data_IF_575139571276
#
_entry.id   IF_575139571276
#
_cell.length_a   1.000
_cell.length_b   1.000
_cell.length_c   1.000
_cell.angle_alpha   90.00
_cell.angle_beta   90.00
_cell.angle_gamma   90.00
#
_symmetry.space_group_name_H-M   'P 1'
#
loop_
_entity.id
_entity.type
_entity.pdbx_description
1 polymer ?
#
# COMPACT_ATOMS: atom_id res chain seq x y z
N UNK A 1 -5.72 3.47 -14.61
CA UNK A 1 -5.83 3.39 -15.85
C UNK A 1 -4.42 2.80 -16.69
N UNK A 2 -3.19 2.91 -16.09
CA UNK A 2 -1.77 2.59 -16.46
C UNK A 2 -1.52 0.74 -16.46
N UNK A 3 -2.33 0.11 -15.44
CA UNK A 3 -2.11 -1.27 -15.20
C UNK A 3 -3.41 -1.95 -16.29
N UNK A 4 -4.28 -1.57 -16.44
CA UNK A 4 -5.16 -1.44 -17.67
C UNK A 4 -4.11 -1.50 -19.43
N UNK A 5 -3.43 -0.40 -19.10
CA UNK A 5 -2.51 0.02 -20.36
C UNK A 5 -1.63 -0.83 -20.96
N UNK A 6 -0.79 -1.25 -19.80
CA UNK A 6 0.17 -2.81 -19.10
C UNK A 6 -0.42 -3.62 -19.84
N UNK A 7 -1.73 -4.23 -19.43
CA UNK A 7 -2.49 -5.56 -19.86
C UNK A 7 -3.00 -5.34 -20.92
N UNK A 8 -2.95 -4.08 -21.74
CA UNK A 8 -3.55 -3.69 -22.97
C UNK A 8 -2.30 -4.18 -24.35
N UNK A 9 -1.41 -3.87 -23.39
CA UNK A 9 -0.24 -3.69 -24.02
C UNK A 9 0.83 -5.55 -24.20
N UNK A 10 0.55 -5.74 -22.90
CA UNK A 10 0.97 -7.50 -23.02
C UNK A 10 -0.23 -8.06 -23.89
N UNK A 11 -1.17 -7.77 -23.61
CA UNK A 11 -2.51 -8.69 -24.44
C UNK A 11 -2.26 -8.62 -26.34
N UNK A 12 -1.89 -7.31 -26.62
CA UNK A 12 -1.39 -6.79 -28.19
C UNK A 12 -0.38 -7.65 -28.38
N UNK A 13 0.29 -7.67 -27.93
CA UNK A 13 1.80 -8.74 -27.11
C UNK A 13 1.91 -10.45 -27.69
N UNK A 14 1.06 -10.46 -27.04
CA UNK A 14 0.36 -11.90 -27.05
C UNK A 14 -0.10 -12.19 -28.41
N UNK A 15 -0.88 -11.15 -29.20
CA UNK A 15 -1.44 -11.65 -30.32
C UNK A 15 -0.38 -11.19 -31.62
N UNK A 16 0.61 -10.42 -31.40
CA UNK A 16 1.85 -10.85 -32.02
C UNK A 16 2.58 -11.88 -31.66
N UNK A 17 2.62 -12.48 -30.94
CA UNK A 17 3.19 -13.92 -30.57
C UNK A 17 2.86 -15.16 -31.07
N UNK A 18 1.38 -15.35 -31.39
CA UNK A 18 0.76 -15.87 -31.87
C UNK A 18 0.60 -15.67 -33.51
N UNK A 19 0.84 -14.47 -33.89
CA UNK A 19 0.68 -14.13 -35.23
C UNK A 19 1.72 -14.81 -36.08
N UNK A 20 2.80 -14.38 -35.77
CA UNK A 20 4.48 -14.37 -35.99
C UNK A 20 4.61 -16.31 -36.18
N UNK A 21 3.69 -16.98 -34.81
CA UNK A 21 4.16 -18.44 -35.17
C UNK A 21 5.33 -18.98 -33.92
N UNK A 22 5.69 -17.68 -33.64
CA UNK A 22 6.73 -17.99 -32.19
C UNK A 22 6.09 -19.03 -31.42
N UNK A 23 5.26 -19.35 -31.00
CA UNK A 23 4.78 -20.40 -29.99
C UNK A 23 3.37 -21.25 -31.26
N UNK A 24 3.44 -22.39 -30.77
CA UNK A 24 3.05 -23.57 -31.44
C UNK A 24 1.68 -23.49 -31.10
N UNK A 25 0.68 -24.04 -31.84
CA UNK A 25 -0.84 -23.55 -31.27
C UNK A 25 -1.56 -24.92 -30.33
N UNK A 26 -0.82 -26.03 -30.60
CA UNK A 26 -0.84 -26.73 -29.75
C UNK A 26 -0.70 -27.07 -28.23
N UNK A 27 -0.67 -26.19 -27.18
CA UNK A 27 -0.23 -26.78 -26.19
C UNK A 27 -1.23 -26.39 -25.38
N UNK A 28 -1.78 -27.15 -24.10
CA UNK A 28 -2.79 -27.27 -23.64
C UNK A 28 -2.77 -26.33 -22.11
N UNK A 29 -3.45 -25.60 -21.89
CA UNK A 29 -3.47 -24.58 -19.92
C UNK A 29 -2.29 -24.46 -19.27
N UNK A 30 -1.02 -24.89 -19.52
CA UNK A 30 0.26 -24.36 -19.58
C UNK A 30 0.76 -23.23 -19.77
N UNK A 31 0.21 -22.92 -21.19
CA UNK A 31 0.25 -22.06 -21.92
C UNK A 31 0.86 -20.49 -21.79
N UNK A 32 -0.53 -20.06 -20.92
CA UNK A 32 -0.62 -18.69 -20.72
C UNK A 32 0.20 -17.79 -19.50
N UNK A 33 0.58 -18.67 -19.01
CA UNK A 33 1.98 -18.05 -18.35
C UNK A 33 3.05 -18.01 -19.03
N UNK A 34 3.37 -19.01 -19.80
CA UNK A 34 4.61 -19.04 -20.64
C UNK A 34 4.65 -17.76 -21.90
N UNK A 35 3.46 -17.50 -22.02
CA UNK A 35 3.51 -16.60 -23.19
C UNK A 35 3.04 -15.09 -22.38
N UNK A 36 2.54 -15.18 -21.12
CA UNK A 36 2.71 -13.95 -20.07
C UNK A 36 4.48 -13.27 -20.02
N UNK A 37 4.81 -14.21 -19.71
CA UNK A 37 6.43 -14.51 -19.11
C UNK A 37 7.24 -13.91 -20.37
N UNK A 38 6.66 -14.13 -21.80
CA UNK A 38 7.77 -14.21 -22.92
C UNK A 38 7.55 -12.76 -23.55
N UNK A 39 6.05 -12.41 -23.48
CA UNK A 39 5.49 -10.76 -23.65
C UNK A 39 6.06 -10.14 -22.64
N UNK A 40 6.06 -10.37 -21.54
CA UNK A 40 7.00 -9.12 -20.17
C UNK A 40 8.67 -9.24 -20.73
N UNK A 41 9.07 -10.52 -21.20
CA UNK A 41 10.90 -10.19 -21.62
C UNK A 41 10.93 -9.62 -22.81
N UNK A 42 10.19 -9.32 -23.71
CA UNK A 42 9.96 -8.50 -24.77
C UNK A 42 9.64 -7.16 -24.65
N UNK A 43 8.71 -6.76 -23.42
CA UNK A 43 8.53 -5.47 -22.93
C UNK A 43 9.80 -5.23 -22.09
N UNK A 44 10.63 -5.63 -21.38
CA UNK A 44 11.91 -5.54 -20.73
C UNK A 44 13.19 -5.42 -21.77
N UNK A 45 13.17 -6.32 -22.81
CA UNK A 45 14.16 -5.88 -24.08
C UNK A 45 14.01 -4.70 -24.62
N UNK A 46 12.97 -3.97 -24.98
CA UNK A 46 12.71 -2.65 -25.52
C UNK A 46 13.09 -1.91 -24.31
N UNK A 47 12.71 -1.38 -23.39
CA UNK A 47 12.73 -0.62 -22.60
C UNK A 47 14.14 0.01 -22.47
N UNK A 48 14.60 1.26 -22.44
CA UNK A 48 16.06 1.60 -22.43
C UNK A 48 16.42 1.62 -21.27
N UNK A 49 18.20 1.14 -22.06
CA UNK A 49 19.53 0.36 -20.65
C UNK A 49 19.91 1.11 -21.14
N UNK A 50 20.60 1.91 -20.81
CA UNK A 50 21.77 2.90 -21.02
C UNK A 50 22.11 3.47 -22.57
N UNK A 51 22.95 2.94 -22.90
CA UNK A 51 22.91 2.92 -24.55
C UNK A 51 23.14 1.92 -25.26
N UNK A 52 22.49 0.86 -24.70
CA UNK A 52 22.80 -0.84 -25.37
C UNK A 52 21.50 -0.84 -26.13
N UNK A 53 21.76 -0.79 -27.31
CA UNK A 53 20.57 -1.04 -28.81
C UNK A 53 19.77 -2.63 -28.30
N UNK A 54 18.66 -2.65 -28.96
CA UNK A 54 18.10 -4.21 -28.85
C UNK A 54 18.85 -4.92 -28.76
N UNK A 55 19.60 -5.05 -30.57
CA UNK A 55 19.89 -6.14 -31.25
C UNK A 55 21.71 -6.57 -29.96
N UNK A 56 22.19 -5.40 -29.40
CA UNK A 56 22.93 -5.65 -28.27
C UNK A 56 22.63 -6.26 -27.49
N UNK A 57 21.19 -5.92 -26.56
CA UNK A 57 20.67 -7.49 -25.51
C UNK A 57 20.04 -8.60 -25.75
N UNK A 58 20.06 -8.67 -27.08
CA UNK A 58 20.04 -10.01 -27.70
C UNK A 58 21.15 -10.55 -27.64
N UNK A 59 22.21 -10.12 -28.28
CA UNK A 59 23.26 -10.83 -28.39
C UNK A 59 23.76 -10.92 -27.26
N UNK A 60 23.58 -10.31 -25.80
CA UNK A 60 24.07 -10.49 -24.46
C UNK A 60 24.05 -11.49 -24.00
N UNK A 61 22.13 -11.64 -24.44
CA UNK A 61 21.10 -12.36 -23.58
C UNK A 61 21.94 -13.74 -24.15
N UNK A 62 22.00 -13.55 -25.68
CA UNK A 62 22.22 -15.32 -26.25
C UNK A 62 23.39 -15.86 -25.76
N UNK A 63 24.87 -14.81 -25.55
CA UNK A 63 25.67 -15.09 -25.07
C UNK A 63 25.38 -15.57 -23.18
N UNK A 64 24.98 -15.30 -22.45
CA UNK A 64 24.85 -15.48 -21.43
C UNK A 64 23.76 -16.69 -20.41
N UNK A 65 22.78 -16.10 -21.55
CA UNK A 65 21.42 -16.69 -20.84
C UNK A 65 22.20 -18.54 -20.75
N UNK A 66 22.83 -19.55 -21.88
CA UNK A 66 23.05 -21.00 -21.62
C UNK A 66 24.32 -20.84 -20.27
N UNK A 67 24.59 -20.00 -19.12
CA UNK A 67 24.86 -19.80 -18.61
C UNK A 67 24.33 -19.66 -16.98
N UNK A 68 22.78 -20.10 -16.98
CA UNK A 68 21.81 -19.15 -16.36
C UNK A 68 21.35 -20.81 -15.85
N UNK A 69 21.72 -21.21 -14.76
CA UNK A 69 20.66 -22.18 -14.21
C UNK A 69 19.53 -21.76 -13.05
N UNK A 70 19.12 -21.95 -12.49
CA UNK A 70 17.66 -22.15 -11.84
C UNK A 70 18.12 -22.05 -10.48
N UNK A 71 19.87 -22.40 -10.04
CA UNK A 71 20.30 -22.55 -8.52
C UNK A 71 21.01 -21.07 -8.72
N UNK A 72 21.63 -20.80 -9.82
CA UNK A 72 22.23 -19.27 -9.98
C UNK A 72 21.14 -18.14 -10.06
N UNK A 73 19.80 -18.22 -10.48
CA UNK A 73 19.05 -17.14 -10.28
C UNK A 73 18.32 -17.36 -8.72
N UNK A 74 18.22 -18.88 -7.71
CA UNK A 74 17.75 -19.15 -6.47
C UNK A 74 19.07 -18.20 -5.53
N UNK A 75 20.00 -18.54 -5.77
CA UNK A 75 21.38 -18.07 -5.05
C UNK A 75 21.27 -16.72 -4.90
N UNK A 76 21.24 -15.36 -6.57
CA UNK A 76 20.86 -14.56 -6.38
C UNK A 76 20.46 -13.95 -5.36
N UNK A 77 19.03 -14.29 -5.29
CA UNK A 77 17.69 -13.96 -4.22
C UNK A 77 18.54 -14.13 -3.00
N UNK A 78 19.11 -14.89 -2.91
CA UNK A 78 19.74 -15.29 -1.48
C UNK A 78 21.00 -14.48 -0.74
N UNK A 79 21.92 -13.70 -1.78
CA UNK A 79 22.79 -12.71 -1.32
C UNK A 79 22.53 -11.51 -1.61
N UNK A 80 22.33 -10.55 -0.96
CA UNK A 80 22.27 -8.93 -1.02
C UNK A 80 21.88 -8.70 0.54
N UNK A 81 22.99 -9.08 1.37
CA UNK A 81 23.15 -8.09 2.42
C UNK A 81 23.77 -6.93 2.32
N UNK A 82 23.06 -5.89 1.84
CA UNK A 82 23.39 -4.36 1.89
C UNK A 82 24.54 -3.55 0.89
N UNK A 83 24.16 -3.12 -0.38
CA UNK A 83 24.58 -2.18 -0.87
C UNK A 83 24.89 -0.76 0.80
N UNK A 84 25.57 -1.13 1.41
CA UNK A 84 26.33 -0.01 2.44
C UNK A 84 27.33 0.19 1.75
N UNK A 85 27.65 1.44 1.41
CA UNK A 85 29.40 1.79 1.67
C UNK A 85 29.54 2.07 2.77
N UNK A 86 30.27 1.72 3.54
CA UNK A 86 31.09 1.50 4.30
C UNK A 86 32.43 1.19 4.50
N UNK A 87 33.53 2.15 3.89
CA UNK A 87 34.87 1.72 4.10
C UNK A 87 35.11 1.05 6.15
N UNK A 88 36.07 0.06 5.69
CA UNK A 88 36.65 -0.92 6.75
C UNK A 88 37.88 0.78 7.49
N UNK A 89 38.30 0.40 8.72
CA UNK A 89 37.41 -0.03 10.06
C UNK A 89 38.18 0.73 11.20
N UNK A 90 37.83 0.16 12.45
CA UNK A 90 39.09 -0.03 13.68
C UNK A 90 37.98 -1.02 14.56
N UNK A 91 38.55 -2.07 15.20
CA UNK A 91 38.05 -2.37 16.15
C UNK A 91 37.75 -2.28 17.41
N UNK A 92 36.53 -2.76 17.92
CA UNK A 92 36.26 -3.91 19.10
C UNK A 92 35.16 -4.19 19.75
N UNK A 93 35.28 -5.69 20.14
CA UNK A 93 34.24 -6.75 20.03
C UNK A 93 32.99 -6.99 21.24
N UNK A 94 31.55 -7.91 21.06
CA UNK A 94 31.06 -8.51 21.74
C UNK A 94 29.18 -7.99 22.14
N UNK A 95 28.83 -8.75 21.60
CA UNK A 95 28.34 -10.14 21.88
C UNK A 95 27.38 -10.98 21.11
N UNK A 96 27.58 -12.01 21.49
CA UNK A 96 26.97 -13.17 20.19
C UNK A 96 25.24 -13.44 20.87
N UNK A 97 24.10 -12.94 19.72
CA UNK A 97 22.82 -13.60 19.97
C UNK A 97 22.47 -14.12 18.30
N UNK A 98 22.71 -15.51 18.48
CA UNK A 98 21.82 -17.01 17.58
C UNK A 98 20.63 -16.18 17.68
N UNK A 99 19.91 -16.01 15.51
CA UNK A 99 19.14 -16.32 15.83
C UNK A 99 18.88 -17.61 15.07
N UNK A 100 18.04 -18.15 15.64
CA UNK A 100 17.32 -19.36 14.93
C UNK A 100 16.28 -19.35 14.17
N UNK A 101 16.20 -19.83 12.96
CA UNK A 101 15.01 -19.63 11.38
C UNK A 101 13.94 -20.25 12.43
N UNK A 102 12.63 -19.70 12.17
CA UNK A 102 11.66 -20.15 11.85
C UNK A 102 10.47 -19.65 11.00
N UNK A 103 10.06 -20.10 10.39
CA UNK A 103 9.65 -19.41 9.25
C UNK A 103 7.59 -19.07 9.08
N UNK A 104 7.20 -18.21 8.85
CA UNK A 104 5.86 -18.42 8.57
C UNK A 104 5.03 -17.28 9.08
N UNK A 105 4.26 -16.55 8.42
CA UNK A 105 3.28 -15.80 8.57
C UNK A 105 3.09 -14.95 9.62
N UNK A 106 3.91 -13.47 9.32
CA UNK A 106 4.15 -12.60 10.89
C UNK A 106 4.38 -10.91 11.01
N UNK A 107 3.43 -10.38 9.82
CA UNK A 107 3.19 -9.17 9.04
C UNK A 107 2.45 -8.23 10.54
N UNK A 108 1.76 -8.99 11.16
CA UNK A 108 0.87 -8.03 12.00
C UNK A 108 1.82 -7.90 13.40
N UNK A 109 2.60 -9.11 13.55
CA UNK A 109 3.33 -8.85 15.75
C UNK A 109 4.67 -8.17 15.19
N UNK A 110 4.93 -7.48 13.90
CA UNK A 110 5.77 -6.62 13.66
C UNK A 110 5.65 -5.16 13.99
N UNK A 111 4.41 -4.79 13.64
CA UNK A 111 3.56 -3.72 13.80
C UNK A 111 3.05 -3.21 15.11
N UNK A 112 3.10 -3.94 15.70
CA UNK A 112 2.82 -4.02 17.57
C UNK A 112 3.64 -4.03 18.28
N UNK A 113 4.96 -4.26 18.14
CA UNK A 113 6.41 -4.36 18.77
C UNK A 113 6.80 -2.57 18.25
N UNK A 114 6.70 -2.23 16.89
CA UNK A 114 7.29 -0.72 16.24
C UNK A 114 6.36 0.75 16.98
N UNK A 115 5.02 -0.11 17.52
CA UNK A 115 4.23 1.11 17.90
C UNK A 115 4.17 1.14 19.60
N UNK A 116 4.78 -0.20 20.34
CA UNK A 116 5.21 -0.06 21.42
C UNK A 116 6.13 0.75 22.12
N UNK A 117 7.10 1.20 21.48
CA UNK A 117 8.32 2.19 21.59
C UNK A 117 8.43 3.02 21.80
N UNK A 118 7.37 4.34 21.85
CA UNK A 118 7.43 5.60 22.18
C UNK A 118 6.25 6.23 23.19
N UNK A 119 7.01 6.45 24.27
CA UNK A 119 6.44 7.21 24.91
C UNK A 119 6.00 8.70 24.84
N UNK A 120 5.78 9.37 23.98
CA UNK A 120 5.47 10.41 23.24
C UNK A 120 4.77 10.19 22.42
N UNK A 121 3.48 10.11 23.26
CA UNK A 121 2.19 9.98 22.53
C UNK A 121 1.59 10.96 22.10
N UNK A 122 1.93 12.24 21.77
CA UNK A 122 1.25 13.36 21.03
C UNK A 122 2.05 13.57 19.82
N UNK A 123 3.28 12.85 18.99
CA UNK A 123 3.87 12.97 17.74
C UNK A 123 3.16 12.18 16.90
N UNK A 124 2.93 12.56 15.57
CA UNK A 124 2.41 11.54 14.46
C UNK A 124 3.67 10.74 14.30
N UNK A 125 3.79 9.23 14.18
CA UNK A 125 4.74 8.77 13.62
C UNK A 125 4.31 7.84 12.72
N UNK A 126 4.86 7.62 11.71
CA UNK A 126 4.54 6.33 10.40
C UNK A 126 5.76 5.74 9.89
N UNK A 127 5.97 4.64 9.75
CA UNK A 127 6.46 3.45 9.35
C UNK A 127 7.04 3.73 7.93
N UNK A 128 7.96 3.17 7.56
CA UNK A 128 8.58 3.28 6.45
C UNK A 128 7.92 2.01 5.55
N UNK A 129 7.12 1.07 5.95
CA UNK A 129 6.29 -0.17 5.18
C UNK A 129 5.15 0.60 5.35
N UNK A 130 4.34 1.47 6.12
CA UNK A 130 2.90 1.67 5.51
C UNK A 130 2.92 3.20 4.44
N UNK A 131 4.40 3.73 4.46
CA UNK A 131 4.54 4.65 3.59
C UNK A 131 4.58 4.09 2.13
N UNK A 132 5.79 2.67 2.06
CA UNK A 132 5.59 2.26 0.68
C UNK A 132 4.32 1.99 0.17
N UNK A 133 3.46 1.36 1.27
CA UNK A 133 1.87 0.79 0.79
C UNK A 133 0.91 2.00 0.60
N UNK A 134 0.77 2.61 0.65
CA UNK A 134 0.47 4.12 1.09
C UNK A 134 0.53 4.62 -0.80
N UNK A 135 1.63 4.65 -1.16
CA UNK A 135 1.83 4.71 -2.54
C UNK A 135 0.99 4.11 -3.50
N UNK A 136 0.60 3.28 -3.58
CA UNK A 136 -0.67 3.00 -4.47
C UNK A 136 -1.78 3.82 -4.26
N UNK A 137 -2.65 3.95 -3.33
CA UNK A 137 -3.45 4.61 -2.82
C UNK A 137 -3.34 6.49 -3.60
N UNK A 138 -1.81 6.91 -3.26
CA UNK A 138 -1.51 8.13 -3.61
C UNK A 138 -1.26 8.29 -5.11
N UNK A 139 -0.73 7.42 -5.82
CA UNK A 139 -0.95 7.21 -6.68
C UNK A 139 -2.39 7.52 -7.75
N UNK A 140 -3.08 6.60 -7.51
CA UNK A 140 -4.47 6.67 -7.58
C UNK A 140 -5.33 7.80 -7.24
N UNK A 141 -5.28 8.46 -5.98
CA UNK A 141 -5.36 9.38 -5.27
C UNK A 141 -5.07 10.84 -6.73
N UNK A 142 -3.93 11.39 -7.36
CA UNK A 142 -3.48 12.00 -7.92
C UNK A 142 -3.43 11.81 -9.47
N UNK A 143 -3.71 10.25 -9.84
CA UNK A 143 -4.37 10.61 -11.40
C UNK A 143 -6.14 10.91 -11.11
N UNK A 144 -6.88 10.60 -9.96
CA UNK A 144 -7.98 10.29 -10.23
C UNK A 144 -8.75 12.25 -10.06
N UNK A 145 -8.08 12.42 -8.76
CA UNK A 145 -8.81 13.53 -8.00
C UNK A 145 -8.10 14.92 -8.19
N UNK A 146 -6.97 14.69 -8.99
CA UNK A 146 -6.02 16.27 -9.59
C UNK A 146 -7.13 17.07 -10.28
N UNK A 147 -7.91 16.69 -11.25
CA UNK A 147 -8.05 17.50 -12.34
C UNK A 147 -9.40 18.00 -11.66
N UNK A 148 -10.43 17.61 -10.52
CA UNK A 148 -11.08 18.47 -9.88
C UNK A 148 -10.33 19.35 -9.11
N UNK A 149 -9.30 19.99 -8.60
CA UNK A 149 -8.59 20.30 -7.64
C UNK A 149 -7.98 21.45 -9.15
N UNK A 150 -7.89 21.49 -10.00
CA UNK A 150 -7.30 22.65 -11.17
C UNK A 150 -6.00 22.02 -11.35
N UNK A 151 -5.08 20.53 -10.90
CA UNK A 151 -4.06 20.33 -10.81
C UNK A 151 -3.89 19.63 -12.27
N UNK A 152 -2.66 19.69 -12.77
CA UNK A 152 -2.00 18.63 -13.69
C UNK A 152 -1.02 17.77 -13.28
N UNK A 153 -1.31 16.35 -13.44
CA UNK A 153 0.00 15.22 -12.94
C UNK A 153 1.34 15.44 -13.59
N UNK A 154 1.50 16.21 -15.02
CA UNK A 154 2.54 16.12 -15.96
C UNK A 154 3.04 17.14 -15.56
N UNK A 155 2.93 18.00 -14.14
CA UNK A 155 3.92 19.69 -13.38
C UNK A 155 4.20 19.09 -12.24
N UNK A 156 5.26 18.50 -12.10
CA UNK A 156 6.22 18.39 -10.71
C UNK A 156 5.95 18.95 -10.23
N UNK A 157 5.81 20.47 -10.57
CA UNK A 157 5.66 21.57 -9.44
C UNK A 157 4.53 21.15 -8.04
N UNK A 158 3.56 21.15 -8.81
CA UNK A 158 2.22 20.87 -7.99
C UNK A 158 2.41 19.41 -7.11
N UNK A 159 2.72 18.15 -7.63
CA UNK A 159 2.78 17.10 -7.22
C UNK A 159 3.76 17.33 -5.98
N UNK A 160 5.19 17.78 -5.93
CA UNK A 160 6.40 17.71 -4.88
C UNK A 160 5.67 18.66 -3.77
N UNK A 161 4.78 20.35 -4.62
CA UNK A 161 4.53 20.51 -3.18
C UNK A 161 4.03 20.17 -2.33
N UNK A 162 2.92 19.64 -2.60
CA UNK A 162 1.65 19.28 -1.77
C UNK A 162 1.65 17.23 -1.36
N UNK A 163 2.42 16.81 -1.93
CA UNK A 163 2.82 15.36 -1.76
C UNK A 163 3.00 14.98 -0.19
N UNK A 164 4.07 15.68 -0.10
CA UNK A 164 4.65 15.41 1.70
C UNK A 164 3.43 15.50 2.32
N UNK A 165 2.19 15.88 2.49
CA UNK A 165 1.16 16.27 4.01
C UNK A 165 0.45 15.04 2.90
N UNK A 166 -0.38 14.81 1.90
CA UNK A 166 -0.94 14.01 1.42
C UNK A 166 -0.32 12.49 1.29
N UNK A 167 0.88 12.39 1.71
CA UNK A 167 1.76 10.80 1.65
C UNK A 167 1.63 10.76 3.40
N UNK A 168 2.06 11.61 3.93
CA UNK A 168 2.46 11.73 5.65
C UNK A 168 0.70 10.97 5.83
N UNK A 169 -0.24 12.05 5.37
CA UNK A 169 -2.06 12.07 5.92
C UNK A 169 -2.23 10.41 5.61
N UNK A 170 -2.22 9.91 4.54
CA UNK A 170 -2.29 8.89 3.66
C UNK A 170 -1.79 7.63 4.41
N UNK A 171 -0.56 7.96 4.36
CA UNK A 171 0.30 6.86 5.45
C UNK A 171 -0.09 6.48 7.36
N UNK A 172 0.17 7.42 7.30
CA UNK A 172 -0.72 7.51 8.65
C UNK A 172 -1.76 6.44 9.16
N UNK A 173 -2.89 6.73 7.51
CA UNK A 173 -4.17 6.26 7.76
C UNK A 173 -3.98 4.67 7.47
N UNK A 174 -3.31 4.65 6.79
CA UNK A 174 -3.26 2.91 6.23
C UNK A 174 -1.87 2.49 7.48
N UNK A 175 -1.67 3.19 8.63
CA UNK A 175 -1.02 2.32 9.28
C UNK A 175 -1.86 2.19 10.33
N UNK A 176 -2.66 2.91 10.93
CA UNK A 176 -4.13 2.72 11.78
C UNK A 176 -5.07 1.48 10.80
N UNK A 177 -4.98 1.26 9.68
CA UNK A 177 -5.81 0.49 9.05
C UNK A 177 -5.22 -0.66 9.14
N UNK A 178 -3.78 -1.19 9.29
CA UNK A 178 -3.15 -2.53 9.64
C UNK A 178 -3.13 -2.66 10.99
N UNK A 179 -3.50 -1.65 12.21
CA UNK A 179 -3.59 -1.84 13.22
C UNK A 179 -4.77 -2.66 13.22
N UNK A 180 -6.53 -1.92 12.93
CA UNK A 180 -7.25 -2.72 12.75
C UNK A 180 -7.46 -3.75 12.51
N UNK A 181 -7.04 -4.24 10.93
CA UNK A 181 -6.77 -5.36 10.60
C UNK A 181 -6.06 -6.57 11.52
N UNK A 182 -5.00 -5.97 12.45
CA UNK A 182 -4.85 -7.07 13.55
C UNK A 182 -5.66 -7.28 14.26
N UNK A 183 -6.73 -6.43 14.89
CA UNK A 183 -7.33 -6.43 15.98
C UNK A 183 -8.18 -7.45 15.41
N UNK A 184 -8.71 -7.04 14.34
CA UNK A 184 -10.36 -7.98 13.94
C UNK A 184 -9.32 -9.58 13.66
N UNK A 185 -7.98 -9.52 13.62
CA UNK A 185 -7.18 -11.15 13.39
C UNK A 185 -7.58 -11.75 14.72
N UNK A 186 -6.91 -10.84 15.32
CA UNK A 186 -6.92 -10.96 17.02
C UNK A 186 -8.35 -11.61 17.77
N UNK A 187 -9.71 -10.90 17.26
CA UNK A 187 -10.96 -11.53 17.81
C UNK A 187 -11.33 -12.10 17.09
N UNK A 188 -10.87 -12.65 15.50
CA UNK A 188 -11.10 -13.88 14.99
C UNK A 188 -10.23 -15.23 15.48
N UNK A 189 -9.43 -15.07 16.06
CA UNK A 189 -8.32 -16.22 16.48
C UNK A 189 -8.34 -16.24 18.39
N UNK A 190 -9.54 -17.28 18.38
CA UNK A 190 -9.97 -17.50 19.95
C UNK A 190 -8.63 -18.15 20.66
N UNK A 191 -8.67 -17.17 21.72
CA UNK A 191 -6.75 -17.13 22.61
C UNK A 191 -6.67 -18.61 22.95
N UNK A 192 -5.71 -19.56 22.42
CA UNK A 192 -5.21 -20.11 22.79
C UNK A 192 -4.22 -20.62 23.56
N UNK A 193 -5.17 -20.97 24.86
CA UNK A 193 -4.30 -21.00 26.47
C UNK A 193 -2.97 -20.91 26.03
N UNK A 194 -1.71 -20.17 26.46
CA UNK A 194 -0.54 -20.14 26.36
C UNK A 194 0.60 -18.97 26.09
N UNK A 195 -0.12 -17.58 25.40
CA UNK A 195 1.27 -16.68 25.50
C UNK A 195 0.78 -15.40 26.07
N UNK A 196 1.06 -15.39 27.59
CA UNK A 196 0.89 -14.02 28.43
C UNK A 196 1.25 -13.05 28.38
N UNK A 197 2.54 -12.85 27.93
CA UNK A 197 3.87 -11.67 27.24
C UNK A 197 3.13 -11.33 26.33
N UNK A 198 2.73 -11.74 24.97
CA UNK A 198 2.18 -11.03 23.82
C UNK A 198 1.41 -10.59 23.94
N UNK A 199 -0.20 -10.85 24.80
CA UNK A 199 -0.98 -10.43 25.21
C UNK A 199 -1.10 -9.34 25.63
N UNK A 200 -0.07 -8.61 26.34
CA UNK A 200 -0.01 -7.53 27.23
C UNK A 200 0.44 -6.23 26.61
N UNK A 201 1.25 -6.22 25.45
CA UNK A 201 1.82 -5.23 24.72
C UNK A 201 0.36 -5.24 23.70
N UNK A 202 0.17 -6.03 23.02
CA UNK A 202 -0.88 -6.22 22.44
C UNK A 202 -2.10 -5.26 22.79
N UNK A 203 -2.53 -5.97 23.89
CA UNK A 203 -3.63 -5.03 24.98
C UNK A 203 -3.52 -3.64 24.78
N UNK A 204 -2.02 -3.17 25.13
CA UNK A 204 -1.40 -1.73 25.26
C UNK A 204 -2.18 -0.69 23.86
N UNK A 205 -1.38 -1.37 22.78
CA UNK A 205 -1.58 -1.05 21.28
C UNK A 205 -2.93 -0.63 21.31
N UNK A 206 -3.96 -2.02 21.51
CA UNK A 206 -5.49 -2.03 21.83
C UNK A 206 -6.28 -0.50 22.17
N UNK A 207 -5.71 -0.59 23.56
CA UNK A 207 -5.97 0.57 24.20
C UNK A 207 -6.00 1.90 23.84
N UNK A 208 -4.56 1.91 23.52
CA UNK A 208 -4.07 3.33 22.56
C UNK A 208 -4.78 4.07 21.14
N UNK A 209 -5.14 2.80 20.76
CA UNK A 209 -5.89 2.88 19.45
C UNK A 209 -7.08 3.06 20.06
N UNK A 210 -8.11 2.20 20.66
CA UNK A 210 -9.47 2.37 20.88
C UNK A 210 -9.53 4.23 21.59
N UNK A 211 -8.95 4.69 21.91
CA UNK A 211 -9.14 6.31 22.60
C UNK A 211 -9.77 7.04 22.14
N UNK A 212 -8.55 7.63 21.15
CA UNK A 212 -8.39 8.80 20.43
C UNK A 212 -7.40 8.54 19.37
N UNK A 213 -7.52 7.44 17.99
CA UNK A 213 -6.30 6.74 17.46
C UNK A 213 -5.39 8.67 16.40
N UNK A 214 -6.80 8.91 15.81
CA UNK A 214 -6.76 10.31 15.24
C UNK A 214 -5.88 11.54 15.85
N UNK A 215 -5.71 11.48 17.14
CA UNK A 215 -5.10 12.79 18.22
C UNK A 215 -3.73 12.93 17.10
N UNK A 216 -2.62 12.54 17.16
CA UNK A 216 -1.54 12.61 16.56
C UNK A 216 -1.86 13.23 15.26
N UNK A 217 -2.40 12.74 14.75
CA UNK A 217 -2.57 13.30 13.14
C UNK A 217 -3.54 14.62 13.31
N UNK A 218 -4.26 14.90 14.11
CA UNK A 218 -5.17 16.22 14.29
C UNK A 218 -4.59 17.23 15.03
N UNK A 219 -3.51 17.48 15.64
CA UNK A 219 -2.41 18.17 16.23
C UNK A 219 -1.50 18.49 15.41
N UNK A 220 -0.91 17.65 14.69
CA UNK A 220 -0.06 17.66 13.50
C UNK A 220 -0.76 18.21 12.38
N UNK A 221 -2.35 18.77 12.12
CA UNK A 221 -2.82 19.10 10.90
C UNK A 221 -3.23 20.62 11.23
N UNK A 222 -3.62 20.92 12.91
CA UNK A 222 -3.71 21.83 13.15
C UNK A 222 -2.59 22.65 13.75
N UNK A 223 -1.44 22.20 13.76
CA UNK A 223 0.09 22.95 13.67
C UNK A 223 0.01 23.97 12.45
N UNK A 224 0.04 23.13 11.75
CA UNK A 224 -0.02 23.93 10.11
C UNK A 224 -0.72 24.37 9.68
N UNK A 225 -1.73 24.84 10.45
CA UNK A 225 -3.38 25.33 10.02
C UNK A 225 -3.98 24.63 9.12
N UNK A 226 -3.87 23.28 8.72
CA UNK A 226 -4.27 22.55 7.48
C UNK A 226 -6.20 22.36 8.48
N UNK A 227 -5.88 21.92 10.26
CA UNK A 227 -7.32 21.16 10.44
C UNK A 227 -8.46 21.93 10.08
N UNK A 228 -9.17 21.53 9.46
CA UNK A 228 -11.08 22.34 9.82
C UNK A 228 -11.96 21.10 10.40
N UNK A 229 -13.12 21.73 10.43
CA UNK A 229 -14.27 20.88 11.06
C UNK A 229 -14.91 19.57 10.48
N UNK A 230 -14.55 19.57 8.85
CA UNK A 230 -14.59 19.15 8.22
C UNK A 230 -14.66 18.06 7.62
N UNK A 231 -12.81 18.11 8.33
CA UNK A 231 -11.53 16.96 8.31
C UNK A 231 -11.78 15.97 9.59
N UNK A 232 -12.04 16.90 10.88
CA UNK A 232 -12.54 16.17 11.87
C UNK A 232 -13.35 15.51 11.83
N UNK A 233 -14.79 15.59 11.26
CA UNK A 233 -15.70 14.84 10.84
C UNK A 233 -15.39 13.76 10.15
N UNK A 234 -14.40 13.62 9.18
CA UNK A 234 -14.42 12.62 7.89
C UNK A 234 -13.21 11.50 9.06
N UNK A 235 -12.89 12.17 9.84
CA UNK A 235 -11.32 11.29 10.15
C UNK A 235 -12.84 10.36 11.39
N UNK A 236 -13.51 10.86 12.04
CA UNK A 236 -14.27 10.50 13.13
C UNK A 236 -15.14 9.54 12.33
N UNK A 237 -15.39 10.00 11.03
CA UNK A 237 -16.01 8.40 10.44
C UNK A 237 -15.44 7.39 9.93
N UNK A 238 -14.46 7.95 9.90
CA UNK A 238 -12.76 6.58 9.76
C UNK A 238 -13.17 5.67 11.12
N UNK A 239 -13.09 6.37 12.14
CA UNK A 239 -13.51 5.36 13.44
C UNK A 239 -14.43 5.02 13.40
N UNK A 240 -15.49 5.57 13.40
CA UNK A 240 -16.98 4.54 12.99
C UNK A 240 -16.78 3.47 12.00
N UNK A 241 -15.89 3.64 10.87
CA UNK A 241 -15.98 3.00 9.80
C UNK A 241 -14.94 1.44 10.50
N UNK A 242 -13.98 1.90 10.89
CA UNK A 242 -13.39 0.79 11.75
C UNK A 242 -14.08 -0.15 12.51
N UNK A 243 -14.57 0.78 13.68
CA UNK A 243 -15.40 -0.26 14.87
C UNK A 243 -17.02 -1.25 14.07
N UNK A 244 -17.34 -0.83 13.13
CA UNK A 244 -18.38 -1.49 12.19
C UNK A 244 -17.45 -2.63 11.00
N UNK A 245 -16.57 -2.31 11.07
CA UNK A 245 -15.40 -3.54 10.42
C UNK A 245 -15.02 -4.43 11.27
N UNK A 246 -14.92 -4.34 12.58
CA UNK A 246 -14.52 -4.82 13.69
C UNK A 246 -15.61 -5.32 14.11
N UNK A 247 -17.05 -4.66 14.36
CA UNK A 247 -18.54 -5.88 14.34
C UNK A 247 -18.80 -6.65 13.21
N UNK A 248 -18.64 -6.27 11.78
CA UNK A 248 -19.18 -6.94 10.95
C UNK A 248 -18.35 -7.95 10.96
N UNK A 249 -16.88 -8.12 10.52
CA UNK A 249 -15.65 -9.28 10.89
C UNK A 249 -15.68 -10.14 12.38
N UNK A 250 -16.23 -9.92 13.32
CA UNK A 250 -16.21 -10.41 14.55
C UNK A 250 -17.06 -11.40 14.90
N UNK A 251 -18.54 -11.52 13.62
CA UNK A 251 -19.82 -11.97 14.65
C UNK A 251 -20.14 -13.26 13.96
N UNK A 252 -20.06 -14.15 14.25
CA UNK A 252 -21.25 -15.87 14.27
C UNK A 252 -22.63 -15.37 14.02
N UNK A 253 -22.75 -14.10 14.10
CA UNK A 253 -24.52 -14.26 14.60
C UNK A 253 -24.67 -12.84 13.01
N UNK A 254 -26.29 -12.98 13.01
CA UNK A 254 -27.04 -12.17 11.51
C UNK A 254 -26.53 -10.55 11.68
N UNK A 255 -25.93 -10.61 10.37
CA UNK A 255 -25.18 -9.32 9.85
C UNK A 255 -26.26 -8.77 9.83
N UNK A 256 -26.17 -7.13 10.22
CA UNK A 256 -27.59 -5.97 9.68
C UNK A 256 -27.18 -5.47 7.98
N UNK A 257 -28.13 -5.63 7.51
CA UNK A 257 -27.97 -4.65 5.97
C UNK A 257 -27.38 -3.62 6.59
N UNK A 258 -28.12 -2.49 7.44
CA UNK A 258 -27.74 -1.35 7.79
C UNK A 258 -26.34 -1.02 7.68
N UNK A 259 -25.41 -2.05 8.45
CA UNK A 259 -24.29 -2.02 9.20
C UNK A 259 -22.97 -1.90 7.84
N UNK A 260 -23.89 -2.66 7.46
CA UNK A 260 -22.92 -3.15 5.30
C UNK A 260 -22.73 -2.05 5.31
N UNK A 261 -24.52 -1.10 4.53
CA UNK A 261 -24.66 -0.52 3.67
C UNK A 261 -24.24 1.16 4.62
N UNK A 262 -23.89 0.94 5.72
CA UNK A 262 -23.37 2.49 6.78
C UNK A 262 -21.68 1.85 6.94
N UNK A 263 -21.35 0.85 6.72
CA UNK A 263 -19.48 0.65 6.54
C UNK A 263 -19.16 1.00 4.57
N UNK A 264 -20.04 0.86 4.00
CA UNK A 264 -19.56 1.09 2.72
C UNK A 264 -19.68 2.47 1.93
N UNK A 265 -20.54 3.28 2.62
CA UNK A 265 -20.50 4.79 2.52
C UNK A 265 -18.95 5.60 3.62
N UNK A 266 -18.74 5.01 4.47
CA UNK A 266 -17.50 5.27 5.10
C UNK A 266 -16.68 4.67 4.87
N UNK A 267 -16.05 3.27 4.04
CA UNK A 267 -15.31 3.12 3.95
C UNK A 267 -14.09 3.97 3.00
N UNK A 268 -14.52 4.87 2.31
CA UNK A 268 -13.04 5.98 1.46
C UNK A 268 -13.21 6.90 2.22
N UNK A 269 -13.50 7.47 3.78
CA UNK A 269 -13.22 8.23 4.38
C UNK A 269 -11.85 9.00 4.26
N UNK A 270 -10.74 8.48 3.78
CA UNK A 270 -9.20 8.64 3.39
C UNK A 270 -8.99 9.41 2.30
N UNK A 271 -9.79 9.11 1.34
CA UNK A 271 -9.91 10.07 0.01
C UNK A 271 -10.38 11.36 0.55
N UNK A 272 -11.73 11.37 1.05
CA UNK A 272 -12.65 12.46 1.33
C UNK A 272 -11.22 13.46 2.10
N UNK A 273 -10.75 13.10 3.26
CA UNK A 273 -9.56 13.55 3.99
C UNK A 273 -8.95 13.85 3.19
N UNK A 274 -7.72 13.12 2.19
CA UNK A 274 -7.44 14.15 1.08
C UNK A 274 -7.40 14.86 0.15
N UNK A 275 -9.20 14.71 -0.39
CA UNK A 275 -9.88 15.82 -0.86
C UNK A 275 -9.72 17.19 -0.06
N UNK A 276 -10.00 17.01 1.00
CA UNK A 276 -10.64 18.15 1.80
C UNK A 276 -8.73 18.59 2.33
N UNK A 277 -7.75 18.20 2.63
CA UNK A 277 -6.58 18.63 3.06
C UNK A 277 -6.11 19.36 1.68
N UNK A 278 -6.23 18.89 0.30
CA UNK A 278 -6.07 19.54 -1.21
C UNK A 278 -6.31 20.45 -1.30
N UNK A 279 -7.56 21.17 -0.90
CA UNK A 279 -8.09 22.14 -0.51
C UNK A 279 -7.44 23.23 0.23
N UNK A 280 -7.26 22.62 1.60
CA UNK A 280 -6.90 23.85 2.45
C UNK A 280 -5.35 23.67 1.92
N UNK A 281 -4.35 23.06 1.22
CA UNK A 281 -3.48 23.31 1.09
C UNK A 281 -3.17 24.64 -0.21
N UNK A 282 -4.01 24.23 -0.79
CA UNK A 282 -4.19 25.08 -1.91
C UNK A 282 -4.59 26.53 -1.72
N UNK A 283 -5.19 26.45 -0.39
CA UNK A 283 -5.65 28.05 0.03
C UNK A 283 -7.11 28.50 -0.76
N UNK A 284 -8.10 27.00 -1.25
CA UNK A 284 -9.49 27.15 -1.73
C UNK A 284 -10.49 26.48 -0.99
N UNK A 285 -11.66 27.37 -1.23
CA UNK A 285 -12.81 27.20 -0.45
C UNK A 285 -12.96 25.77 -1.05
N UNK A 286 -13.74 24.68 -0.35
CA UNK A 286 -13.96 23.72 -0.26
C UNK A 286 -15.66 23.89 -1.52
N UNK A 287 -15.17 22.99 -2.91
CA UNK A 287 -16.41 22.92 -3.56
C UNK A 287 -17.30 21.31 -2.82
N UNK A 288 -18.66 21.93 -2.47
CA UNK A 288 -19.42 21.30 -2.51
C UNK A 288 -20.27 20.43 -3.58
N UNK A 289 -20.33 20.47 -4.45
CA UNK A 289 -20.51 19.62 -5.69
C UNK A 289 -19.28 18.73 -5.81
N UNK A 290 -18.09 19.03 -5.67
CA UNK A 290 -17.28 17.93 -5.81
C UNK A 290 -17.28 17.10 -4.80
N UNK A 291 -17.37 17.30 -3.77
CA UNK A 291 -17.44 16.30 -2.10
C UNK A 291 -19.00 15.70 -2.28
N UNK A 292 -20.20 16.02 -3.01
CA UNK A 292 -20.88 15.05 -2.81
C UNK A 292 -21.08 14.20 -4.03
N UNK A 293 -20.35 14.55 -5.40
CA UNK A 293 -20.21 13.59 -6.35
C UNK A 293 -18.82 12.36 -6.04
N UNK A 294 -18.42 12.66 -5.23
CA UNK A 294 -16.97 11.94 -4.43
C UNK A 294 -18.01 10.67 -3.42
N UNK A 295 -18.90 11.07 -2.71
CA UNK A 295 -19.44 10.62 -2.19
C UNK A 295 -20.32 9.60 -2.77
N UNK A 296 -21.09 9.50 -3.78
CA UNK A 296 -21.66 8.87 -5.11
C UNK A 296 -20.87 8.05 -5.62
N UNK A 297 -19.32 8.22 -6.41
CA UNK A 297 -18.50 7.87 -7.08
C UNK A 297 -17.81 6.39 -5.92
N UNK A 298 -17.69 6.89 -5.06
CA UNK A 298 -16.74 5.81 -4.06
C UNK A 298 -18.16 4.88 -3.54
N UNK A 299 -19.44 5.02 -3.34
CA UNK A 299 -20.51 3.85 -2.97
C UNK A 299 -20.36 3.27 -4.66
N UNK A 300 -20.20 4.03 -5.96
CA UNK A 300 -20.22 2.97 -6.77
C UNK A 300 -19.16 2.35 -7.16
N UNK A 301 -18.09 2.88 -7.00
CA UNK A 301 -16.68 1.72 -7.16
C UNK A 301 -16.62 0.70 -6.18
N UNK A 302 -17.24 0.77 -4.61
CA UNK A 302 -17.49 -0.09 -3.95
C UNK A 302 -18.36 -0.94 -3.98
N UNK A 303 -19.20 -1.09 -4.64
CA UNK A 303 -20.37 -2.27 -5.42
C UNK A 303 -20.05 -2.42 -6.86
N UNK A 304 -19.13 -2.28 -7.71
CA UNK A 304 -18.32 -2.19 -8.81
C UNK A 304 -17.53 -3.42 -8.46
N UNK A 305 -16.63 -3.58 -7.20
CA UNK A 305 -15.17 -3.86 -7.05
C UNK A 305 -16.32 -5.23 -6.67
N UNK A 306 -16.90 -5.33 -5.49
CA UNK A 306 -18.11 -6.74 -5.47
C UNK A 306 -18.64 -7.18 -6.42
N UNK A 307 -18.69 -7.46 -7.58
CA UNK A 307 -19.69 -7.89 -8.46
C UNK A 307 -18.88 -8.61 -9.36
#
# INVERSE_FOLDING_TARGET
>A
MEELKKLEEIQSRMMLLQSQHFVSPNISTHSSDSQRFLSQFLIFLREPCGRLSVDDKCNLISQHLPKVSALLVEESLVGLPGENEGFEGDYAPGDQVKEEIGGGGGGGRDLVRKFAVDENHDMALIGLDSMKRANSTLEDFCRSYFMFHGMEVTRPECLFKYLPMLSFTESYIYQLDGLNETIVDLIRSKPTVGDQRCDEEARKVMKTFETEPFRPLLLLLEHHGLLTERIREELKQGEEYWALERKLCSTSEQISIDDVMRAIHLKSFDYRVLNLLLYQLQGEEVNDLHMEFLTVSEFLVEIADDL
#
